data_IF_618637991441
#
_entry.id   IF_618637991441
#
_cell.length_a   1.000
_cell.length_b   1.000
_cell.length_c   1.000
_cell.angle_alpha   90.00
_cell.angle_beta   90.00
_cell.angle_gamma   90.00
#
_symmetry.space_group_name_H-M   'P 1'
#
loop_
_entity.id
_entity.type
_entity.pdbx_description
1 polymer ?
#
# COMPACT_ATOMS: atom_id res chain seq x y z
N UNK A 1 -8.00 -12.01 -31.67
CA UNK A 1 -7.18 -12.36 -30.79
C UNK A 1 -8.14 -12.54 -29.38
N UNK A 2 -8.89 -13.19 -28.61
CA UNK A 2 -9.68 -13.88 -27.36
C UNK A 2 -8.78 -12.66 -26.15
N UNK A 3 -9.10 -11.85 -25.34
CA UNK A 3 -8.23 -11.68 -24.51
C UNK A 3 -9.03 -12.33 -23.15
N UNK A 4 -8.07 -13.17 -22.70
CA UNK A 4 -8.56 -13.78 -21.40
C UNK A 4 -9.79 -13.56 -20.50
N UNK A 5 -10.58 -14.69 -19.76
CA UNK A 5 -11.55 -14.25 -18.90
C UNK A 5 -11.06 -14.17 -17.92
N UNK A 6 -11.50 -12.74 -17.21
CA UNK A 6 -11.06 -12.28 -16.12
C UNK A 6 -10.70 -13.42 -14.93
N UNK A 7 -9.45 -13.13 -14.09
CA UNK A 7 -9.58 -13.89 -13.06
C UNK A 7 -8.29 -14.66 -12.56
N UNK A 8 -7.30 -15.47 -13.98
CA UNK A 8 -6.23 -16.34 -13.95
C UNK A 8 -5.14 -16.14 -14.70
N UNK A 9 -4.09 -15.62 -14.56
CA UNK A 9 -3.13 -15.24 -15.72
C UNK A 9 -2.97 -16.30 -16.98
N UNK A 10 -3.07 -16.19 -17.97
CA UNK A 10 -3.05 -16.98 -19.18
C UNK A 10 -2.11 -16.92 -20.14
N UNK A 11 -1.55 -17.52 -20.97
CA UNK A 11 -0.33 -17.12 -22.36
C UNK A 11 -0.75 -16.62 -23.40
N UNK A 12 -0.84 -15.85 -23.98
CA UNK A 12 -1.39 -15.09 -25.17
C UNK A 12 -0.06 -14.45 -25.84
N UNK A 13 -0.60 -14.68 -27.38
CA UNK A 13 0.41 -14.30 -28.63
C UNK A 13 -0.24 -13.02 -29.33
N UNK A 14 0.91 -12.04 -29.27
CA UNK A 14 0.26 -11.33 -29.69
C UNK A 14 1.60 -10.44 -30.73
N UNK A 15 1.13 -10.15 -32.16
CA UNK A 15 2.18 -10.05 -33.10
C UNK A 15 3.61 -11.30 -33.38
N UNK A 16 3.48 -11.98 -32.91
CA UNK A 16 4.56 -13.41 -32.64
C UNK A 16 5.18 -13.09 -31.21
N UNK A 17 4.65 -12.54 -30.35
CA UNK A 17 5.62 -12.54 -28.96
C UNK A 17 4.28 -12.70 -28.11
N UNK A 18 5.08 -14.15 -27.02
CA UNK A 18 4.56 -14.49 -26.10
C UNK A 18 4.06 -13.54 -25.04
N UNK A 19 3.22 -13.66 -23.95
CA UNK A 19 2.92 -12.75 -22.97
C UNK A 19 2.06 -13.55 -22.00
N UNK A 20 2.82 -13.30 -20.48
CA UNK A 20 1.52 -13.67 -20.04
C UNK A 20 0.82 -12.62 -19.46
N UNK A 21 -0.50 -12.95 -19.29
CA UNK A 21 -1.69 -11.86 -19.58
C UNK A 21 -2.66 -12.39 -18.32
N UNK A 22 -3.02 -10.69 -17.54
CA UNK A 22 -4.50 -11.21 -17.13
C UNK A 22 -4.84 -9.67 -17.00
N UNK A 23 -6.46 -10.06 -17.13
CA UNK A 23 -7.75 -9.29 -17.08
C UNK A 23 -8.18 -8.93 -16.06
N UNK A 24 -8.60 -7.92 -15.15
CA UNK A 24 -9.18 -7.64 -14.49
C UNK A 24 -10.53 -6.58 -14.78
N UNK A 25 -11.72 -6.96 -14.22
CA UNK A 25 -13.30 -6.11 -14.37
C UNK A 25 -13.22 -5.02 -13.04
N UNK A 26 -13.98 -3.88 -13.74
CA UNK A 26 -14.26 -2.71 -12.52
C UNK A 26 -15.39 -3.08 -12.01
N UNK A 27 -14.83 -2.77 -10.16
CA UNK A 27 -16.11 -3.32 -9.59
C UNK A 27 -16.79 -2.17 -9.76
N UNK A 28 -16.73 -0.51 -10.41
CA UNK A 28 -17.61 0.37 -10.38
C UNK A 28 -16.76 0.88 -9.15
N UNK A 29 -17.55 2.68 -8.89
CA UNK A 29 -17.14 3.03 -7.77
C UNK A 29 -18.20 3.87 -7.51
N UNK A 30 -18.33 3.77 -6.27
CA UNK A 30 -20.03 4.83 -5.34
C UNK A 30 -21.31 4.00 -6.47
N UNK A 31 -21.52 3.09 -6.88
CA UNK A 31 -22.88 2.70 -7.47
C UNK A 31 -22.60 3.15 -8.83
N UNK A 32 -21.55 3.70 -9.64
CA UNK A 32 -21.35 3.92 -10.79
C UNK A 32 -20.53 2.53 -11.35
N UNK A 33 -20.88 1.74 -12.12
CA UNK A 33 -20.38 0.23 -12.92
C UNK A 33 -19.91 0.33 -13.38
N UNK A 34 -19.16 1.83 -14.53
CA UNK A 34 -18.39 2.73 -15.37
C UNK A 34 -18.96 1.89 -16.89
N UNK A 35 -17.84 1.94 -17.69
CA UNK A 35 -18.51 1.53 -19.34
C UNK A 35 -18.23 0.26 -19.32
N UNK A 36 -18.21 -0.43 -18.65
CA UNK A 36 -17.91 -2.16 -18.61
C UNK A 36 -16.42 -2.29 -19.28
N UNK A 37 -15.21 -1.45 -18.51
CA UNK A 37 -13.95 -1.42 -19.02
C UNK A 37 -13.21 -2.47 -18.22
N UNK A 38 -12.25 -2.98 -18.92
CA UNK A 38 -11.20 -4.01 -18.22
C UNK A 38 -10.08 -3.79 -18.30
N UNK A 39 -9.36 -3.68 -17.10
CA UNK A 39 -7.98 -3.26 -17.27
C UNK A 39 -7.10 -4.46 -17.89
N UNK A 40 -6.24 -4.84 -18.57
CA UNK A 40 -5.34 -5.69 -18.65
C UNK A 40 -4.07 -5.94 -18.84
N UNK A 41 -3.41 -6.07 -17.87
CA UNK A 41 -2.06 -6.26 -17.71
C UNK A 41 -1.08 -7.00 -18.76
N UNK A 42 -0.17 -7.02 -19.17
CA UNK A 42 0.40 -7.95 -20.04
C UNK A 42 1.98 -7.68 -19.56
N UNK A 43 2.92 -8.63 -19.76
CA UNK A 43 4.34 -9.21 -19.15
C UNK A 43 5.14 -10.10 -20.18
N UNK A 44 5.39 -9.48 -21.21
CA UNK A 44 6.13 -10.66 -22.17
C UNK A 44 7.20 -11.73 -21.58
N UNK A 45 6.56 -12.79 -22.20
CA UNK A 45 7.46 -13.98 -21.48
C UNK A 45 8.51 -14.47 -21.11
N UNK A 46 10.08 -13.75 -22.50
CA UNK A 46 11.08 -13.41 -22.48
C UNK A 46 11.63 -12.62 -20.72
N UNK A 47 10.60 -11.61 -20.10
CA UNK A 47 11.17 -10.68 -19.72
C UNK A 47 10.42 -11.11 -17.88
N UNK A 48 9.63 -11.99 -18.07
CA UNK A 48 8.64 -12.73 -16.99
C UNK A 48 9.39 -13.37 -15.78
N UNK A 49 10.60 -14.09 -16.10
CA UNK A 49 11.94 -14.91 -15.77
C UNK A 49 13.23 -14.10 -15.31
N UNK A 50 12.96 -13.11 -15.68
CA UNK A 50 14.55 -12.28 -15.19
C UNK A 50 14.75 -12.08 -14.32
N UNK A 51 15.63 -12.32 -13.78
CA UNK A 51 16.04 -12.17 -12.20
C UNK A 51 16.51 -10.68 -12.18
N UNK A 52 15.76 -9.69 -11.78
CA UNK A 52 16.50 -8.40 -11.64
C UNK A 52 17.52 -8.75 -10.46
N UNK A 53 19.13 -8.18 -11.09
CA UNK A 53 20.09 -8.33 -10.80
C UNK A 53 20.47 -7.33 -9.25
N UNK A 54 19.51 -6.54 -8.69
CA UNK A 54 19.01 -5.71 -7.72
C UNK A 54 19.12 -6.53 -6.49
N UNK A 55 18.73 -7.37 -6.78
CA UNK A 55 18.26 -8.31 -5.11
C UNK A 55 19.68 -9.40 -4.86
N UNK A 56 20.23 -8.50 -3.91
CA UNK A 56 21.74 -9.52 -3.50
C UNK A 56 21.20 -10.93 -3.03
N UNK A 57 21.57 -11.60 -3.45
CA UNK A 57 21.08 -13.24 -3.23
C UNK A 57 20.90 -13.25 -1.89
N UNK A 58 19.47 -14.02 -1.06
CA UNK A 58 19.13 -13.87 -0.19
C UNK A 58 19.95 -14.57 0.45
N UNK A 59 21.25 -14.78 1.72
CA UNK A 59 21.99 -16.16 1.98
C UNK A 59 20.56 -16.53 3.12
N UNK A 60 19.98 -17.36 2.65
CA UNK A 60 19.05 -18.07 3.58
C UNK A 60 19.17 -19.33 3.93
N UNK A 61 19.53 -19.76 4.91
CA UNK A 61 19.89 -21.44 5.35
C UNK A 61 18.93 -22.27 4.86
N UNK A 62 19.73 -23.37 3.51
CA UNK A 62 18.47 -24.13 2.56
C UNK A 62 17.62 -24.89 3.94
N UNK A 63 17.69 -25.20 5.01
CA UNK A 63 17.36 -25.69 6.00
C UNK A 63 15.96 -24.70 6.38
N UNK A 64 16.46 -23.92 6.82
CA UNK A 64 15.16 -22.97 7.28
C UNK A 64 13.78 -22.68 6.56
N UNK A 65 14.32 -22.20 5.11
CA UNK A 65 13.76 -22.20 4.56
C UNK A 65 12.21 -23.44 4.06
N UNK A 66 12.64 -24.82 3.79
CA UNK A 66 11.63 -25.81 3.90
C UNK A 66 10.53 -25.59 5.49
N UNK A 67 11.11 -24.78 5.97
CA UNK A 67 9.73 -24.84 7.15
C UNK A 67 9.39 -23.69 6.90
N UNK A 68 9.34 -22.78 5.77
CA UNK A 68 8.66 -21.74 5.48
C UNK A 68 7.01 -21.80 4.96
N UNK A 69 6.47 -21.20 5.24
CA UNK A 69 4.42 -21.26 4.13
C UNK A 69 5.06 -20.62 3.32
N UNK A 70 6.59 -20.31 2.29
CA UNK A 70 6.38 -19.75 1.04
C UNK A 70 6.52 -21.03 0.13
N UNK A 71 6.27 -22.24 0.43
CA UNK A 71 6.51 -23.46 -0.62
C UNK A 71 5.47 -24.27 -0.29
N UNK A 72 4.84 -24.84 -1.62
CA UNK A 72 4.20 -25.91 -1.61
C UNK A 72 4.93 -26.63 -1.13
N UNK A 73 3.69 -27.83 0.08
CA UNK A 73 4.23 -29.05 0.08
C UNK A 73 4.74 -29.87 -0.71
N UNK A 74 3.79 -29.98 -1.89
CA UNK A 74 4.52 -30.47 -3.53
C UNK A 74 6.34 -30.42 -3.46
N UNK A 75 6.26 -28.94 -3.56
CA UNK A 75 7.90 -28.34 -3.13
C UNK A 75 8.60 -28.98 -2.38
N UNK A 76 8.06 -29.04 -1.08
CA UNK A 76 8.95 -29.81 -0.15
C UNK A 76 9.17 -30.92 0.30
N UNK A 77 8.01 -31.95 -0.45
CA UNK A 77 8.14 -33.55 -0.92
C UNK A 77 9.33 -33.36 -1.50
N UNK A 78 8.90 -33.33 -3.04
CA UNK A 78 10.21 -32.98 -3.53
C UNK A 78 11.59 -32.97 -3.38
N UNK A 79 11.87 -32.16 -2.93
CA UNK A 79 13.29 -31.84 -1.77
C UNK A 79 13.54 -33.01 -0.82
N UNK A 80 12.79 -33.48 -0.06
CA UNK A 80 13.03 -34.48 0.84
C UNK A 80 13.41 -35.54 0.30
N UNK A 81 12.55 -36.25 -0.52
CA UNK A 81 12.32 -37.50 -1.82
C UNK A 81 13.70 -37.21 -2.55
N UNK A 82 14.45 -36.16 -3.56
CA UNK A 82 15.83 -35.73 -3.91
C UNK A 82 17.18 -36.40 -2.92
N UNK A 83 16.54 -35.55 -2.01
CA UNK A 83 17.80 -36.21 -1.23
C UNK A 83 18.12 -37.40 -0.41
N UNK A 84 16.99 -38.02 -0.28
CA UNK A 84 17.18 -39.68 0.14
C UNK A 84 17.13 -40.76 -1.06
N UNK A 85 16.69 -40.50 -1.96
CA UNK A 85 17.48 -40.63 -3.11
C UNK A 85 18.83 -40.71 -3.05
N UNK A 86 19.33 -39.70 -3.56
CA UNK A 86 20.46 -39.44 -3.42
C UNK A 86 21.69 -40.42 -2.44
N UNK A 87 21.20 -40.40 -1.14
CA UNK A 87 21.60 -41.20 0.21
C UNK A 87 21.35 -42.47 -0.38
N UNK A 88 20.73 -43.08 -0.51
CA UNK A 88 20.61 -44.86 -1.16
C UNK A 88 21.36 -44.61 -2.18
N UNK A 89 21.22 -44.27 -3.34
CA UNK A 89 22.01 -44.17 -4.53
C UNK A 89 23.65 -44.26 -4.01
N UNK A 90 23.81 -43.46 -3.16
CA UNK A 90 25.59 -43.50 -2.78
C UNK A 90 25.80 -44.78 -1.91
N UNK A 91 24.46 -45.24 -0.53
CA UNK A 91 25.35 -46.66 0.14
C UNK A 91 25.30 -47.78 -0.77
N UNK A 92 23.90 -47.67 -2.14
CA UNK A 92 23.98 -48.20 -3.14
C UNK A 92 25.30 -49.04 -4.07
N UNK A 93 25.78 -47.69 -4.23
CA UNK A 93 27.21 -48.16 -4.79
C UNK A 93 28.52 -48.31 -4.03
N UNK A 94 28.30 -47.52 -2.63
CA UNK A 94 29.61 -48.09 -1.75
C UNK A 94 29.64 -49.48 -1.39
N UNK A 95 28.02 -50.28 -1.03
CA UNK A 95 28.05 -51.87 -1.28
C UNK A 95 28.34 -52.40 -2.58
N UNK A 96 28.06 -51.97 -3.44
CA UNK A 96 28.82 -52.51 -4.44
C UNK A 96 30.37 -52.50 -5.09
N UNK A 97 31.05 -51.72 -4.37
CA UNK A 97 32.26 -51.65 -4.69
C UNK A 97 33.02 -52.50 -3.29
N UNK A 98 32.21 -52.46 -1.87
CA UNK A 98 32.68 -53.28 -1.45
C UNK A 98 32.63 -54.79 -2.30
N UNK A 99 31.25 -55.31 -2.41
CA UNK A 99 31.09 -56.32 -2.81
C UNK A 99 32.45 -56.83 -4.08
N UNK A 100 32.57 -55.99 -4.95
CA UNK A 100 33.19 -55.88 -6.49
C UNK A 100 34.83 -56.28 -5.68
N UNK A 101 35.02 -55.50 -4.78
CA UNK A 101 36.54 -56.07 -4.21
C UNK A 101 36.69 -57.22 -3.36
N UNK A 102 35.39 -57.92 -2.75
CA UNK A 102 35.69 -59.23 -1.86
C UNK A 102 35.99 -60.06 -2.98
N UNK A 103 35.16 -59.63 -3.90
CA UNK A 103 35.03 -61.07 -5.09
C UNK A 103 35.93 -61.06 -6.22
N UNK A 104 37.37 -60.33 -6.04
CA UNK A 104 38.65 -59.79 -7.19
C UNK A 104 37.64 -59.52 -7.94
N UNK A 105 36.55 -59.18 -8.36
CA UNK A 105 36.15 -58.28 -10.03
C UNK A 105 36.55 -56.79 -10.14
N UNK A 106 37.52 -56.53 -9.54
CA UNK A 106 38.74 -55.37 -10.02
C UNK A 106 37.74 -54.67 -11.25
N UNK A 107 37.55 -54.85 -12.43
CA UNK A 107 36.77 -54.66 -13.42
C UNK A 107 35.28 -54.14 -13.38
N UNK A 108 34.79 -54.32 -12.25
CA UNK A 108 33.51 -53.49 -12.18
C UNK A 108 33.53 -51.78 -11.38
N UNK A 109 34.65 -52.10 -10.87
CA UNK A 109 35.32 -50.87 -9.98
C UNK A 109 35.46 -49.17 -11.17
N UNK A 110 36.01 -49.33 -12.32
CA UNK A 110 35.28 -47.90 -13.10
C UNK A 110 34.38 -47.92 -12.76
N UNK A 111 33.29 -48.90 -13.66
CA UNK A 111 31.74 -48.66 -13.49
C UNK A 111 31.10 -48.08 -12.60
N UNK A 112 31.38 -48.73 -11.47
CA UNK A 112 30.65 -48.10 -9.99
C UNK A 112 31.46 -46.78 -10.02
N UNK A 113 32.35 -46.72 -9.89
CA UNK A 113 32.95 -45.28 -10.12
C UNK A 113 32.12 -44.24 -11.14
N UNK A 114 32.10 -44.34 -11.95
CA UNK A 114 31.48 -43.45 -13.02
C UNK A 114 29.59 -43.34 -12.97
N UNK A 115 29.46 -44.54 -11.94
CA UNK A 115 27.73 -44.00 -11.45
C UNK A 115 28.29 -43.67 -10.04
N UNK A 116 29.06 -43.13 -9.21
CA UNK A 116 28.56 -42.46 -8.10
C UNK A 116 28.91 -41.23 -8.82
N UNK A 117 30.01 -41.05 -9.81
CA UNK A 117 30.33 -39.60 -10.02
C UNK A 117 28.73 -39.18 -11.00
N UNK A 118 28.30 -39.54 -11.36
CA UNK A 118 27.11 -39.67 -12.14
C UNK A 118 26.06 -39.21 -11.24
N UNK A 119 25.90 -39.58 -10.29
CA UNK A 119 24.82 -39.64 -9.17
C UNK A 119 25.11 -37.94 -8.03
N UNK A 120 26.53 -38.26 -8.31
CA UNK A 120 26.93 -36.64 -7.51
C UNK A 120 26.86 -35.89 -8.28
N UNK A 121 26.64 -35.67 -9.88
CA UNK A 121 26.67 -34.79 -10.55
C UNK A 121 25.18 -34.00 -10.69
N UNK A 122 24.29 -35.31 -10.57
CA UNK A 122 22.39 -34.93 -10.66
C UNK A 122 22.31 -34.26 -9.58
N UNK A 123 22.79 -34.83 -8.12
CA UNK A 123 22.64 -34.07 -7.15
C UNK A 123 22.83 -32.95 -7.08
N UNK A 124 24.09 -32.78 -7.23
CA UNK A 124 24.44 -31.25 -7.30
C UNK A 124 24.17 -30.28 -8.36
N UNK A 125 23.39 -30.79 -9.61
CA UNK A 125 22.21 -30.17 -10.71
C UNK A 125 20.93 -29.75 -9.81
N UNK A 126 20.51 -30.96 -9.23
CA UNK A 126 19.73 -30.82 -8.74
C UNK A 126 19.31 -29.77 -7.34
N UNK A 127 20.00 -29.74 -6.67
CA UNK A 127 20.26 -28.92 -5.45
C UNK A 127 20.48 -27.47 -6.12
N UNK A 128 20.86 -26.99 -7.15
CA UNK A 128 21.38 -26.25 -7.92
C UNK A 128 19.78 -25.57 -8.68
N UNK A 129 19.13 -26.20 -9.16
CA UNK A 129 17.61 -26.11 -9.67
C UNK A 129 16.80 -25.45 -8.27
N UNK A 130 16.87 -26.68 -7.46
CA UNK A 130 15.64 -26.11 -6.37
C UNK A 130 16.35 -24.58 -5.52
N UNK A 131 17.66 -24.26 -4.96
CA UNK A 131 18.25 -23.09 -5.10
C UNK A 131 17.46 -22.48 -5.93
N UNK A 132 17.38 -22.26 -7.23
CA UNK A 132 17.12 -21.04 -8.51
C UNK A 132 15.67 -20.98 -8.16
N UNK A 133 14.83 -22.18 -7.71
CA UNK A 133 13.62 -21.93 -8.14
C UNK A 133 13.01 -21.60 -6.18
N UNK A 134 13.63 -21.44 -5.03
CA UNK A 134 12.97 -20.74 -4.12
C UNK A 134 13.79 -19.80 -4.38
N UNK A 135 14.80 -19.16 -4.93
CA UNK A 135 15.32 -17.54 -5.06
C UNK A 135 14.01 -17.09 -6.41
N UNK A 136 13.56 -17.33 -6.99
CA UNK A 136 12.19 -17.32 -7.48
C UNK A 136 11.46 -17.02 -7.32
N UNK A 137 10.88 -17.93 -5.92
CA UNK A 137 9.41 -18.01 -5.73
C UNK A 137 10.03 -16.59 -4.66
N UNK A 138 10.60 -16.58 -3.75
CA UNK A 138 11.41 -15.51 -2.97
C UNK A 138 11.17 -14.42 -3.40
N UNK A 139 11.97 -13.75 -4.55
CA UNK A 139 12.21 -12.79 -5.63
C UNK A 139 10.36 -12.54 -5.77
N UNK A 140 9.34 -13.51 -6.36
CA UNK A 140 8.12 -12.91 -6.79
C UNK A 140 7.17 -12.37 -5.37
N UNK A 141 7.60 -13.05 -4.53
CA UNK A 141 6.58 -12.82 -3.51
C UNK A 141 7.03 -11.38 -2.79
N UNK A 142 8.68 -11.24 -2.91
CA UNK A 142 9.14 -10.13 -2.28
C UNK A 142 8.57 -8.76 -3.46
N UNK A 143 8.57 -9.53 -5.23
CA UNK A 143 7.92 -8.01 -5.59
C UNK A 143 6.41 -7.93 -5.44
N UNK A 144 5.53 -8.83 -5.43
CA UNK A 144 4.19 -8.35 -4.59
C UNK A 144 3.93 -7.85 -4.20
N UNK A 145 4.99 -7.88 -2.35
CA UNK A 145 4.29 -7.12 -1.24
C UNK A 145 4.83 -5.45 -1.54
N UNK A 146 5.95 -5.82 -2.44
CA UNK A 146 6.44 -4.05 -2.85
C UNK A 146 5.35 -3.65 -3.92
N UNK A 147 4.98 -4.36 -5.05
CA UNK A 147 4.06 -3.73 -5.65
C UNK A 147 2.52 -3.49 -4.50
N UNK A 148 2.36 -4.21 -4.16
CA UNK A 148 0.94 -3.84 -3.03
C UNK A 148 1.38 -2.83 -2.13
N UNK A 149 2.39 -2.45 -1.39
CA UNK A 149 3.06 -1.08 -0.60
C UNK A 149 2.75 0.21 -1.31
N UNK A 150 3.13 -0.33 -3.06
CA UNK A 150 3.44 1.21 -3.69
C UNK A 150 2.10 1.25 -4.21
N UNK A 151 1.29 0.81 -4.35
CA UNK A 151 -0.45 0.36 -5.05
C UNK A 151 -1.10 1.28 -3.92
N UNK A 152 -0.95 0.50 -2.67
CA UNK A 152 -1.78 1.48 -1.15
C UNK A 152 -1.29 3.14 -0.97
N UNK A 153 0.01 3.22 -1.49
CA UNK A 153 0.60 4.96 -1.22
C UNK A 153 -0.14 5.50 -2.22
N UNK A 154 0.12 5.16 -4.00
CA UNK A 154 -0.55 5.79 -4.70
C UNK A 154 -2.21 5.97 -4.68
N UNK A 155 -3.00 5.12 -4.05
CA UNK A 155 -4.17 5.33 -3.61
C UNK A 155 -4.55 6.36 -2.90
N UNK A 156 -3.70 6.31 -1.75
CA UNK A 156 -3.60 7.47 -0.51
C UNK A 156 -2.91 8.81 -1.20
N UNK A 157 -2.31 9.17 -1.94
CA UNK A 157 -1.71 10.26 -2.37
C UNK A 157 -2.81 10.73 -3.27
N UNK A 158 -3.67 10.39 -3.98
CA UNK A 158 -4.40 10.77 -4.70
C UNK A 158 -5.54 11.10 -4.07
N UNK A 159 -6.04 10.26 -3.22
CA UNK A 159 -6.97 10.57 -2.45
C UNK A 159 -6.99 11.93 -1.72
N UNK A 160 -5.84 11.92 -1.38
CA UNK A 160 -5.53 13.25 0.23
C UNK A 160 -5.37 14.50 -0.71
N UNK A 161 -4.66 14.32 -2.24
CA UNK A 161 -4.75 15.79 -3.05
C UNK A 161 -5.84 16.10 -3.66
N UNK A 162 -7.40 14.69 -3.36
CA UNK A 162 -9.00 15.44 -4.04
C UNK A 162 -9.29 16.33 -2.74
N UNK A 163 -8.72 15.84 -1.24
CA UNK A 163 -9.11 16.59 0.02
C UNK A 163 -8.80 17.58 -0.45
N UNK A 164 -7.54 18.11 -0.68
CA UNK A 164 -7.25 19.48 -1.07
C UNK A 164 -7.86 20.24 -2.31
N UNK A 165 -8.12 19.53 -3.41
CA UNK A 165 -8.88 20.58 -3.71
C UNK A 165 -10.43 20.60 -3.73
N UNK A 166 -11.19 20.01 -3.18
CA UNK A 166 -12.28 20.20 -2.39
C UNK A 166 -12.36 21.14 -1.82
N UNK A 167 -11.63 21.39 -0.44
CA UNK A 167 -11.30 22.23 0.17
C UNK A 167 -11.08 23.65 -0.18
N UNK A 168 -10.00 23.74 -1.55
CA UNK A 168 -9.92 24.95 -2.37
C UNK A 168 -11.13 25.45 -2.75
N UNK A 169 -11.98 24.34 -3.53
CA UNK A 169 -12.84 24.77 -4.83
C UNK A 169 -14.07 25.11 -3.86
N UNK A 170 -14.55 24.25 -2.87
CA UNK A 170 -15.67 25.12 -1.58
C UNK A 170 -15.52 26.43 -1.10
N UNK A 171 -14.21 26.77 -0.67
CA UNK A 171 -13.59 27.65 -0.27
C UNK A 171 -13.85 29.33 -1.26
N UNK A 172 -14.15 28.44 -2.50
CA UNK A 172 -14.61 29.60 -3.77
C UNK A 172 -16.03 29.72 -3.70
N UNK A 173 -16.75 29.42 -2.81
CA UNK A 173 -18.83 30.03 -3.17
C UNK A 173 -18.74 31.03 -2.60
N UNK A 174 -19.50 31.71 -3.90
CA UNK A 174 -20.40 33.05 -3.60
C UNK A 174 -20.91 33.51 -2.14
N UNK A 175 -21.93 32.25 -1.79
CA UNK A 175 -22.66 32.67 -0.97
C UNK A 175 -21.30 32.98 0.67
N UNK A 176 -20.54 32.51 0.98
CA UNK A 176 -19.32 32.13 1.87
C UNK A 176 -18.81 33.41 1.94
N UNK A 177 -18.43 33.92 0.58
CA UNK A 177 -17.21 35.21 0.04
C UNK A 177 -18.21 36.60 0.75
N UNK A 178 -19.45 36.38 0.52
CA UNK A 178 -20.78 37.72 0.46
C UNK A 178 -20.64 37.76 2.43
N UNK A 179 -21.14 36.77 2.73
CA UNK A 179 -21.42 36.42 4.42
C UNK A 179 -19.84 37.00 4.77
N UNK A 180 -19.64 36.46 5.02
CA UNK A 180 -17.83 36.49 5.68
C UNK A 180 -17.14 37.77 5.72
N UNK A 181 -17.89 38.76 4.67
CA UNK A 181 -17.12 40.05 4.60
C UNK A 181 -18.17 41.00 5.11
N UNK A 182 -19.28 40.58 5.91
CA UNK A 182 -20.42 41.16 6.90
C UNK A 182 -19.49 41.55 7.74
N UNK A 183 -19.59 42.74 8.92
CA UNK A 183 -19.02 42.98 9.96
C UNK A 183 -19.45 41.84 11.56
N UNK A 184 -20.45 41.06 11.37
CA UNK A 184 -21.05 40.35 11.83
C UNK A 184 -21.91 39.19 10.74
N UNK A 185 -21.48 37.69 11.18
CA UNK A 185 -22.36 36.52 10.67
C UNK A 185 -23.95 36.63 11.13
N UNK A 186 -24.80 37.25 10.72
CA UNK A 186 -26.28 36.94 11.61
C UNK A 186 -26.76 35.52 11.50
N UNK A 187 -27.92 35.24 12.30
CA UNK A 187 -28.48 33.91 12.36
C UNK A 187 -29.12 33.30 10.90
N UNK A 188 -29.98 34.31 10.00
CA UNK A 188 -29.69 33.72 8.74
C UNK A 188 -28.51 33.17 7.96
N UNK A 189 -27.78 34.38 8.39
CA UNK A 189 -26.89 33.67 6.94
C UNK A 189 -25.84 32.63 7.75
N UNK A 190 -25.87 32.49 8.84
CA UNK A 190 -25.32 31.28 9.33
C UNK A 190 -26.02 29.99 8.87
N UNK A 191 -27.34 29.91 8.88
CA UNK A 191 -27.98 28.74 8.59
C UNK A 191 -28.24 28.62 7.00
N UNK A 192 -27.45 29.41 6.65
CA UNK A 192 -27.72 29.87 5.05
C UNK A 192 -26.22 28.79 4.09
N UNK A 193 -25.27 29.21 4.97
CA UNK A 193 -24.08 28.88 5.14
C UNK A 193 -24.45 27.16 5.55
N UNK A 194 -24.71 26.82 6.61
CA UNK A 194 -24.92 25.32 6.97
C UNK A 194 -25.81 24.39 6.07
N UNK A 195 -26.46 25.37 5.56
CA UNK A 195 -27.54 24.51 4.44
C UNK A 195 -26.49 24.20 3.67
N UNK A 196 -26.01 25.09 2.73
CA UNK A 196 -24.98 24.60 1.80
C UNK A 196 -23.91 23.62 2.12
N UNK A 197 -23.15 23.55 3.44
CA UNK A 197 -22.24 22.70 3.65
C UNK A 197 -22.54 21.58 4.27
N UNK A 198 -23.87 21.60 4.75
CA UNK A 198 -24.87 20.48 4.36
C UNK A 198 -25.17 19.36 3.71
N UNK A 199 -25.85 20.18 2.55
CA UNK A 199 -25.90 19.97 1.24
C UNK A 199 -24.81 18.99 0.47
N UNK A 200 -23.66 19.65 0.24
CA UNK A 200 -22.60 19.18 0.26
C UNK A 200 -21.68 18.03 1.02
N UNK A 201 -21.85 18.38 1.92
CA UNK A 201 -21.49 17.04 2.79
C UNK A 201 -22.00 15.67 2.88
N UNK A 202 -23.44 15.86 2.42
CA UNK A 202 -24.51 14.72 2.05
C UNK A 202 -24.07 13.91 0.43
N UNK A 203 -23.46 14.57 0.04
CA UNK A 203 -22.89 14.51 -1.52
C UNK A 203 -21.62 13.31 -1.57
N UNK A 204 -21.20 14.01 -0.03
CA UNK A 204 -19.38 13.40 -0.54
C UNK A 204 -19.66 11.89 1.43
N UNK A 205 -19.05 10.75 1.03
CA UNK A 205 -19.30 9.86 1.94
C UNK A 205 -18.05 9.81 2.97
N UNK A 206 -16.87 11.02 2.56
CA UNK A 206 -15.74 10.62 2.69
C UNK A 206 -14.96 12.14 4.13
N UNK A 207 -16.56 13.01 4.05
CA UNK A 207 -16.04 14.06 5.80
C UNK A 207 -17.37 13.54 6.73
N UNK A 208 -16.69 13.98 7.95
CA UNK A 208 -17.45 13.41 9.15
C UNK A 208 -18.02 14.73 9.28
N UNK A 209 -17.60 16.01 8.93
CA UNK A 209 -17.87 17.54 9.31
C UNK A 209 -17.34 18.77 8.28
N UNK A 210 -17.86 19.61 7.69
CA UNK A 210 -17.49 20.49 7.06
C UNK A 210 -17.71 22.07 7.61
N UNK A 211 -17.08 22.98 7.76
CA UNK A 211 -17.24 24.06 8.86
C UNK A 211 -16.28 25.28 8.29
N UNK A 212 -17.17 26.40 8.51
CA UNK A 212 -16.53 27.42 8.22
C UNK A 212 -16.53 28.52 8.76
N UNK A 213 -15.40 29.52 9.19
CA UNK A 213 -14.81 30.39 10.24
C UNK A 213 -14.96 31.45 9.79
N UNK A 214 -14.66 32.52 10.28
CA UNK A 214 -14.40 33.83 10.14
C UNK A 214 -12.98 34.42 10.02
N UNK A 215 -12.57 35.50 9.81
CA UNK A 215 -10.99 36.34 9.75
C UNK A 215 -10.49 35.65 11.01
N UNK A 216 -11.19 35.90 12.07
CA UNK A 216 -10.95 35.34 13.66
C UNK A 216 -10.35 34.45 13.70
N UNK A 217 -11.00 33.73 13.31
CA UNK A 217 -10.71 31.96 13.57
C UNK A 217 -11.64 31.24 14.38
N UNK A 218 -13.12 32.00 14.47
CA UNK A 218 -14.50 31.96 14.66
C UNK A 218 -15.46 30.98 14.13
N UNK A 219 -15.76 29.90 14.42
CA UNK A 219 -16.61 28.89 13.45
C UNK A 219 -18.04 29.64 13.57
N UNK A 220 -18.52 29.75 12.60
CA UNK A 220 -19.72 30.46 12.23
C UNK A 220 -21.05 29.56 11.52
N UNK A 221 -20.48 28.30 11.32
CA UNK A 221 -21.16 27.39 10.39
C UNK A 221 -20.75 25.94 10.41
N UNK A 222 -21.25 24.97 10.65
CA UNK A 222 -21.05 23.66 10.03
C UNK A 222 -22.25 22.50 9.18
N UNK A 223 -21.72 21.96 8.54
CA UNK A 223 -22.15 20.93 7.91
C UNK A 223 -23.36 19.88 8.96
N UNK A 224 -22.49 19.28 9.66
CA UNK A 224 -23.22 18.43 10.54
C UNK A 224 -23.65 18.91 11.90
N UNK A 225 -25.14 18.57 11.93
CA UNK A 225 -25.76 19.15 13.58
C UNK A 225 -25.38 18.63 14.41
N UNK A 226 -25.22 17.19 14.23
CA UNK A 226 -24.50 16.61 15.79
C UNK A 226 -22.87 17.60 15.98
N UNK A 227 -22.62 18.28 15.17
CA UNK A 227 -21.19 19.33 15.90
C UNK A 227 -21.61 20.65 15.98
N UNK A 228 -22.87 21.09 15.84
CA UNK A 228 -23.41 22.28 16.04
C UNK A 228 -23.12 23.36 17.50
N UNK A 229 -22.15 22.45 18.29
CA UNK A 229 -22.04 23.21 19.68
C UNK A 229 -21.14 24.20 19.79
N UNK A 230 -20.52 23.76 17.98
CA UNK A 230 -18.78 24.51 18.33
C UNK A 230 -19.27 25.58 17.35
N UNK A 231 -20.27 25.77 16.71
CA UNK A 231 -20.51 27.40 16.60
C UNK A 231 -19.92 28.43 17.71
N UNK A 232 -19.30 29.38 16.77
CA UNK A 232 -19.07 30.34 18.01
C UNK A 232 -17.91 30.22 19.13
N UNK A 233 -16.79 28.96 18.36
CA UNK A 233 -16.01 28.61 19.23
C UNK A 233 -14.47 28.84 18.46
N UNK A 234 -13.22 28.83 18.98
CA UNK A 234 -12.39 29.51 18.10
C UNK A 234 -12.04 28.11 17.20
N UNK A 235 -11.23 28.13 16.27
CA UNK A 235 -10.80 26.76 15.22
C UNK A 235 -9.83 26.94 16.41
N UNK A 236 -9.34 25.10 16.51
CA UNK A 236 -8.40 24.48 16.81
C UNK A 236 -6.75 25.39 16.21
N UNK A 237 -5.79 25.38 17.04
CA UNK A 237 -4.74 26.15 16.62
C UNK A 237 -3.74 24.95 15.84
N UNK A 238 -4.07 23.30 16.15
CA UNK A 238 -3.64 22.43 15.38
C UNK A 238 -4.32 22.43 13.79
N UNK A 239 -5.47 22.59 14.04
CA UNK A 239 -6.20 22.20 12.77
C UNK A 239 -5.71 22.59 11.37
N UNK A 240 -4.92 23.91 11.09
CA UNK A 240 -4.68 24.18 10.35
C UNK A 240 -4.30 25.59 9.85
N UNK A 241 -6.22 25.91 10.59
CA UNK A 241 -6.92 26.85 10.40
C UNK A 241 -6.07 28.53 10.16
N UNK A 242 -5.64 28.64 10.88
CA UNK A 242 -4.69 29.95 11.17
C UNK A 242 -3.84 29.83 9.92
N UNK A 243 -2.47 28.73 9.56
CA UNK A 243 -2.14 29.02 8.38
C UNK A 243 -3.02 29.38 7.19
N UNK A 244 -4.06 28.73 6.86
CA UNK A 244 -5.01 29.12 5.90
C UNK A 244 -5.59 30.47 5.98
N UNK A 245 -5.63 31.25 7.38
CA UNK A 245 -5.88 32.69 7.50
C UNK A 245 -4.39 33.40 6.83
N UNK A 246 -3.41 32.59 6.51
CA UNK A 246 -2.31 33.81 6.35
C UNK A 246 -2.44 33.54 4.85
N UNK A 247 -2.54 32.77 4.00
CA UNK A 247 -2.43 32.34 2.87
C UNK A 247 -3.75 33.14 2.30
N UNK A 248 -3.31 33.68 0.71
CA UNK A 248 -3.84 34.95 -0.21
C UNK A 248 -4.15 34.56 -1.19
N UNK A 249 -3.34 33.53 -1.83
CA UNK A 249 -3.57 32.76 -2.62
C UNK A 249 -4.27 31.52 -2.60
N UNK A 250 -5.57 31.42 -3.35
CA UNK A 250 -6.86 30.62 -3.60
C UNK A 250 -6.35 28.89 -3.67
N UNK A 251 -4.93 29.24 -4.58
CA UNK A 251 -4.01 27.81 -5.07
C UNK A 251 -3.85 27.10 -3.60
N UNK A 252 -3.67 27.73 -2.32
CA UNK A 252 -2.82 27.27 -1.10
C UNK A 252 -3.78 26.75 -0.38
N UNK A 253 -3.27 26.04 0.39
CA UNK A 253 -4.52 25.08 1.30
C UNK A 253 -3.34 24.62 2.64
N UNK A 254 -4.13 24.32 3.78
CA UNK A 254 -3.17 24.20 4.78
C UNK A 254 -3.56 22.29 5.50
N UNK A 255 -2.87 21.57 6.21
CA UNK A 255 -3.51 20.54 6.54
C UNK A 255 -2.91 20.58 7.97
N UNK A 256 -3.67 20.01 8.62
CA UNK A 256 -3.41 19.45 10.33
C UNK A 256 -2.22 18.41 10.21
N UNK A 257 -2.08 18.55 11.39
CA UNK A 257 -1.33 16.86 11.86
C UNK A 257 -2.10 15.90 11.91
N UNK A 258 -2.07 14.44 11.75
CA UNK A 258 -2.03 13.45 12.18
C UNK A 258 -2.68 13.42 13.52
N UNK A 259 -3.90 13.83 14.44
CA UNK A 259 -3.49 14.02 15.68
C UNK A 259 -4.82 13.41 16.18
N UNK A 260 -5.14 13.60 17.49
CA UNK A 260 -6.93 13.34 18.02
C UNK A 260 -7.58 14.90 17.70
N UNK A 261 -8.44 14.89 16.86
CA UNK A 261 -9.84 15.80 16.94
C UNK A 261 -10.71 15.93 17.91
N UNK A 262 -11.06 16.78 18.56
CA UNK A 262 -12.54 17.31 18.83
C UNK A 262 -13.58 17.00 17.94
N UNK A 263 -13.24 17.57 16.32
CA UNK A 263 -14.27 17.79 15.32
C UNK A 263 -14.48 16.39 14.86
N UNK A 264 -13.78 15.05 15.37
CA UNK A 264 -13.82 13.61 14.96
C UNK A 264 -13.70 12.85 15.99
N UNK A 265 -14.35 13.24 17.33
CA UNK A 265 -14.80 12.09 18.39
C UNK A 265 -13.28 12.02 18.99
N UNK A 266 -12.42 12.75 19.33
CA UNK A 266 -11.16 12.41 19.44
C UNK A 266 -10.64 11.22 19.25
N UNK A 267 -10.87 10.69 17.73
CA UNK A 267 -10.00 10.49 17.14
C UNK A 267 -8.63 10.84 16.53
N UNK A 268 -7.64 10.20 15.96
CA UNK A 268 -6.93 10.62 14.64
C UNK A 268 -7.31 11.16 13.65
N UNK A 269 -7.44 12.42 12.98
CA UNK A 269 -7.43 12.39 11.45
C UNK A 269 -6.67 13.94 11.31
N UNK A 270 -7.04 14.08 9.57
CA UNK A 270 -6.11 15.09 8.76
C UNK A 270 -7.66 16.22 8.47
N UNK A 271 -7.79 17.25 9.23
CA UNK A 271 -7.96 18.63 8.77
C UNK A 271 -7.29 19.26 7.59
N UNK A 272 -8.40 19.59 6.38
CA UNK A 272 -7.96 20.33 5.30
C UNK A 272 -8.17 21.82 5.68
N UNK A 273 -7.82 22.57 5.08
CA UNK A 273 -8.37 24.21 5.64
C UNK A 273 -7.67 25.28 4.11
N UNK A 274 -8.36 26.16 3.57
CA UNK A 274 -8.12 27.24 2.90
C UNK A 274 -8.93 28.37 3.09
N UNK A 275 -8.33 28.83 2.51
CA UNK A 275 -8.71 30.26 2.54
C UNK A 275 -10.09 30.84 2.19
N UNK A 276 -10.84 31.47 2.33
CA UNK A 276 -11.99 32.10 1.94
C UNK A 276 -11.72 34.00 1.65
N UNK A 277 -11.19 34.48 0.40
CA UNK A 277 -11.32 35.64 -0.04
C UNK A 277 -12.39 36.30 -0.57
N UNK A 278 -12.56 37.92 0.07
CA UNK A 278 -13.50 38.34 -0.89
C UNK A 278 -13.78 38.48 -2.09
N UNK A 279 -15.01 38.96 -3.13
CA UNK A 279 -15.08 38.97 -3.98
C UNK A 279 -14.69 40.01 -4.61
N UNK A 280 -14.68 41.05 -4.28
CA UNK A 280 -13.75 42.43 -5.15
C UNK A 280 -12.02 42.65 -4.55
N UNK A 281 -11.58 42.60 -3.44
CA UNK A 281 -10.11 43.39 -3.11
C UNK A 281 -9.51 41.87 -2.80
N UNK A 282 -9.85 40.53 -2.61
CA UNK A 282 -9.14 39.71 -2.63
C UNK A 282 -8.19 38.99 -1.47
N UNK A 283 -8.75 39.73 -0.34
CA UNK A 283 -8.53 40.10 1.27
C UNK A 283 -9.33 38.54 2.24
N UNK A 284 -8.54 38.18 2.72
CA UNK A 284 -8.92 36.89 3.46
C UNK A 284 -10.02 37.37 4.51
N UNK A 285 -11.34 36.75 4.15
CA UNK A 285 -12.69 37.06 5.11
C UNK A 285 -12.59 36.20 5.91
N UNK A 286 -12.05 35.36 6.03
CA UNK A 286 -12.58 33.41 6.85
C UNK A 286 -11.62 32.28 6.58
N UNK A 287 -11.97 31.21 6.41
CA UNK A 287 -11.97 30.34 5.82
C UNK A 287 -12.63 28.77 5.68
N UNK A 288 -12.23 27.94 5.66
CA UNK A 288 -13.01 26.67 5.31
C UNK A 288 -12.35 25.40 5.62
N UNK A 289 -12.69 24.51 6.64
CA UNK A 289 -11.96 23.41 7.01
C UNK A 289 -12.73 22.21 6.68
N UNK A 290 -12.74 20.97 6.26
CA UNK A 290 -12.98 19.84 6.08
C UNK A 290 -12.21 18.78 6.79
N UNK A 291 -13.22 17.74 7.50
CA UNK A 291 -12.53 16.78 8.36
C UNK A 291 -12.42 15.69 7.62
N UNK A 292 -11.51 14.98 7.41
CA UNK A 292 -11.53 13.73 6.49
C UNK A 292 -11.70 12.42 7.65
N UNK A 293 -13.00 12.02 7.30
CA UNK A 293 -12.99 10.64 7.52
C UNK A 293 -11.41 9.43 7.61
N UNK A 294 -10.95 9.70 8.19
CA UNK A 294 -9.39 9.12 7.80
C UNK A 294 -10.18 7.77 8.33
N UNK A 295 -10.37 7.01 9.43
CA UNK A 295 -10.56 5.58 10.21
C UNK A 295 -11.03 4.99 8.78
N UNK A 296 -12.53 5.00 8.55
CA UNK A 296 -12.91 3.77 7.70
C UNK A 296 -11.79 4.43 5.99
N UNK A 297 -11.53 5.07 5.46
CA UNK A 297 -11.16 5.45 4.38
C UNK A 297 -9.73 4.96 4.32
N UNK A 298 -8.80 5.06 5.02
CA UNK A 298 -7.37 4.35 5.37
C UNK A 298 -7.26 3.03 5.50
N UNK A 299 -7.86 2.53 6.11
CA UNK A 299 -8.23 0.98 6.16
C UNK A 299 -8.99 0.50 4.41
N UNK A 300 -9.93 0.80 4.23
CA UNK A 300 -10.31 0.31 2.92
C UNK A 300 -9.39 0.63 1.80
N UNK A 301 -8.32 1.58 1.70
CA UNK A 301 -7.62 1.99 0.92
C UNK A 301 -6.47 0.55 1.27
N UNK A 302 -5.93 0.26 2.47
CA UNK A 302 -5.11 -0.58 2.46
C UNK A 302 -5.53 -2.17 2.62
N UNK A 303 -7.00 -2.34 2.60
CA UNK A 303 -7.99 -3.69 2.38
C UNK A 303 -7.26 -4.02 1.07
N UNK A 304 -8.33 -3.13 0.13
CA UNK A 304 -7.89 -2.96 -0.96
C UNK A 304 -6.62 -3.61 -2.09
N UNK A 305 -5.48 -2.78 -0.87
CA UNK A 305 -4.21 -3.11 -1.55
C UNK A 305 -3.76 -4.50 -1.04
N UNK A 306 -4.03 -4.95 -0.04
CA UNK A 306 -3.36 -6.47 0.38
C UNK A 306 -3.55 -7.53 -0.69
N UNK A 307 -2.49 -8.32 -0.58
CA UNK A 307 -2.19 -9.32 -1.81
C UNK A 307 -3.61 -10.52 -1.30
N UNK A 308 -3.95 -10.62 -2.63
CA UNK A 308 -5.41 -11.65 -2.85
C UNK A 308 -4.67 -12.71 -3.01
N UNK A 309 -5.59 -14.07 -2.97
CA UNK A 309 -5.41 -15.29 -3.44
C UNK A 309 -6.45 -15.24 -4.94
N UNK A 310 -6.34 -16.49 -5.10
CA UNK A 310 -6.83 -17.09 -6.44
C UNK A 310 -8.49 -16.59 -6.23
N UNK A 311 -8.91 -16.94 -5.18
CA UNK A 311 -10.53 -16.48 -4.92
C UNK A 311 -11.00 -14.95 -4.40
N UNK A 312 -9.73 -14.27 -4.76
CA UNK A 312 -9.88 -12.95 -4.38
C UNK A 312 -9.84 -12.20 -2.78
N UNK A 313 -9.69 -13.40 -2.12
CA UNK A 313 -10.24 -12.87 -0.66
C UNK A 313 -8.16 -12.38 -0.15
N UNK A 314 -7.90 -11.94 1.00
CA UNK A 314 -6.77 -11.13 1.42
C UNK A 314 -6.11 -12.52 1.72
N UNK A 315 -4.61 -12.98 1.59
CA UNK A 315 -3.97 -14.54 1.89
C UNK A 315 -3.87 -13.63 3.29
N UNK A 316 -4.31 -15.25 4.11
CA UNK A 316 -3.99 -15.08 5.46
C UNK A 316 -3.10 -15.13 6.50
N UNK A 317 -3.20 -13.94 7.30
CA UNK A 317 -1.82 -13.81 7.56
C UNK A 317 -1.50 -12.12 7.37
N UNK A 318 -2.04 -11.90 5.73
CA UNK A 318 -1.32 -10.72 5.44
C UNK A 318 -2.05 -9.53 6.83
N UNK A 319 -1.35 -8.29 6.41
CA UNK A 319 -1.38 -6.95 7.02
C UNK A 319 -1.40 -5.74 5.98
N UNK A 320 -1.44 -4.83 6.35
CA UNK A 320 -1.20 -3.30 6.05
C UNK A 320 -0.97 -2.67 6.82
N UNK A 321 0.10 -1.42 6.43
CA UNK A 321 -0.54 -0.25 7.90
C UNK A 321 0.03 1.14 6.78
N UNK A 322 0.01 2.32 7.55
CA UNK A 322 0.24 3.71 7.07
C UNK A 322 0.83 3.99 8.04
N UNK A 323 2.18 4.70 7.67
CA UNK A 323 2.74 5.34 9.19
C UNK A 323 3.42 6.42 8.54
N UNK A 324 3.62 7.26 9.53
CA UNK A 324 4.43 8.65 9.47
C UNK A 324 5.84 8.55 9.58
N UNK A 325 6.62 9.24 8.77
CA UNK A 325 7.80 9.49 8.59
C UNK A 325 8.37 9.12 10.23
N UNK A 326 7.71 9.46 11.15
CA UNK A 326 8.48 8.93 12.35
C UNK A 326 8.47 8.04 13.09
N UNK A 327 7.00 7.34 11.98
CA UNK A 327 6.96 5.58 12.78
C UNK A 327 5.40 5.88 13.34
N UNK A 328 5.12 6.37 13.44
CA UNK A 328 3.59 6.61 14.03
C UNK A 328 2.24 5.86 12.82
N UNK A 329 1.48 5.17 13.60
CA UNK A 329 0.84 4.15 12.70
C UNK A 329 -0.40 5.46 12.32
N UNK A 330 -0.64 5.59 11.40
CA UNK A 330 -1.86 6.45 10.71
C UNK A 330 -3.39 5.16 10.31
N UNK A 331 -2.99 4.17 10.11
CA UNK A 331 -3.82 3.12 9.90
C UNK A 331 -3.41 1.70 9.96
N UNK A 332 -4.29 0.95 9.79
CA UNK A 332 -3.55 -1.00 9.96
C UNK A 332 -5.30 -1.41 10.07
N UNK A 333 -4.53 -2.34 8.90
CA UNK A 333 -5.84 -3.36 8.51
C UNK A 333 -5.95 -4.12 9.64
N UNK A 334 -7.11 -5.19 9.74
CA UNK A 334 -7.19 -6.78 10.49
C UNK A 334 -6.03 -7.27 10.58
N UNK A 335 -5.59 -7.84 11.97
CA UNK A 335 -4.25 -8.65 11.48
C UNK A 335 -2.96 -8.00 12.66
N UNK A 336 -3.04 -6.70 12.27
CA UNK A 336 -2.04 -5.81 12.49
C UNK A 336 -2.05 -6.18 14.19
N UNK A 337 -0.56 -6.07 14.73
CA UNK A 337 -0.15 -6.29 15.99
C UNK A 337 -0.07 -4.69 16.46
N UNK A 338 -0.05 -3.85 16.27
CA UNK A 338 -0.11 -2.53 16.67
C UNK A 338 -1.47 -1.57 15.54
N UNK A 339 -1.94 -0.29 16.82
CA UNK A 339 -3.18 0.10 16.56
C UNK A 339 -2.99 1.66 16.08
N UNK A 340 -3.58 2.17 15.19
CA UNK A 340 -3.93 3.79 14.82
C UNK A 340 -2.84 4.70 16.29
N UNK A 341 -1.77 5.57 16.07
CA UNK A 341 -1.32 6.04 17.19
C UNK A 341 -0.33 5.14 18.18
N UNK A 342 0.11 3.76 17.47
CA UNK A 342 1.15 3.53 18.30
C UNK A 342 2.54 3.63 16.95
N UNK A 343 3.96 3.55 17.69
CA UNK A 343 5.09 3.47 16.70
C UNK A 343 5.25 2.34 16.47
N UNK A 344 5.77 2.08 15.03
CA UNK A 344 5.73 1.35 14.42
C UNK A 344 7.04 0.48 15.01
N UNK A 345 7.32 -1.12 15.31
CA UNK A 345 8.83 -1.28 15.99
C UNK A 345 9.43 -2.05 14.91
N UNK A 346 9.98 -1.11 13.81
CA UNK A 346 10.73 -1.33 12.43
C UNK A 346 11.99 -0.97 12.45
N UNK A 347 13.14 -1.28 11.39
CA UNK A 347 14.70 -0.56 11.45
C UNK A 347 13.89 0.62 10.81
N UNK A 348 14.77 1.78 11.40
CA UNK A 348 14.47 3.12 11.40
C UNK A 348 14.71 3.34 9.57
N UNK A 349 15.90 2.93 9.21
CA UNK A 349 16.39 2.31 7.40
C UNK A 349 14.68 2.60 6.92
N UNK A 350 14.39 2.13 7.02
CA UNK A 350 12.98 1.85 6.13
C UNK A 350 11.93 2.95 6.56
N UNK A 351 11.91 3.59 7.69
CA UNK A 351 11.14 4.76 7.31
C UNK A 351 11.30 5.76 6.67
N UNK A 352 12.87 5.60 6.52
CA UNK A 352 13.99 6.54 5.93
C UNK A 352 13.70 6.89 3.95
N UNK A 353 13.10 6.26 3.43
CA UNK A 353 13.38 5.74 2.19
C UNK A 353 12.61 7.13 1.38
N UNK A 354 13.33 7.58 1.00
CA UNK A 354 13.18 9.01 -0.15
C UNK A 354 11.30 8.94 -0.99
N UNK A 355 11.00 10.12 -1.11
CA UNK A 355 10.14 9.90 -1.81
C UNK A 355 9.95 8.89 -3.04
N UNK A 356 8.63 8.39 -2.76
CA UNK A 356 8.90 7.35 -4.34
C UNK A 356 9.51 6.63 -4.36
N UNK A 357 10.20 6.06 -3.38
CA UNK A 357 11.23 5.05 -3.04
C UNK A 357 10.37 4.02 -2.41
N UNK A 358 10.65 2.34 -3.11
CA UNK A 358 10.55 1.67 -2.61
C UNK A 358 11.21 0.21 -2.23
N UNK A 359 10.88 -0.46 -1.50
CA UNK A 359 12.03 -1.83 -1.01
C UNK A 359 10.91 -2.81 -0.95
N UNK A 360 11.42 -4.28 -0.30
CA UNK A 360 11.09 -5.15 -0.14
C UNK A 360 12.20 -6.32 0.13
N UNK A 361 12.31 -6.62 1.54
CA UNK A 361 12.86 -7.36 2.12
C UNK A 361 12.18 -8.91 3.46
N UNK A 362 12.80 -9.58 3.56
CA UNK A 362 12.35 -10.88 4.62
C UNK A 362 12.56 -10.04 5.99
N UNK A 363 12.13 -10.11 6.99
CA UNK A 363 12.74 -9.44 8.30
C UNK A 363 11.30 -10.49 9.17
N UNK A 364 12.47 -9.93 10.64
CA UNK A 364 11.89 -10.66 11.61
C UNK A 364 10.72 -8.99 12.06
N UNK A 365 9.66 -9.20 12.75
CA UNK A 365 8.37 -8.64 12.93
C UNK A 365 7.33 -9.08 14.00
N UNK A 366 7.47 -8.42 15.80
CA UNK A 366 6.78 -9.37 16.48
C UNK A 366 6.96 -10.97 16.78
N UNK A 367 8.13 -10.87 16.26
CA UNK A 367 8.66 -12.86 16.80
C UNK A 367 8.04 -13.37 15.47
N UNK A 368 7.74 -12.86 14.58
CA UNK A 368 7.45 -13.58 13.33
C UNK A 368 7.90 -13.12 11.80
N UNK A 369 8.53 -14.12 11.08
CA UNK A 369 8.83 -13.48 9.92
C UNK A 369 7.87 -13.21 8.85
N UNK A 370 8.33 -12.28 8.28
CA UNK A 370 7.48 -11.28 7.21
C UNK A 370 8.30 -11.21 5.74
N UNK A 371 7.48 -11.60 4.50
CA UNK A 371 8.35 -10.59 3.42
C UNK A 371 7.31 -9.28 3.53
N UNK A 372 7.96 -8.53 3.92
CA UNK A 372 7.88 -7.20 3.48
C UNK A 372 8.02 -5.77 2.34
N UNK A 373 6.55 -5.43 2.26
CA UNK A 373 6.77 -4.52 0.79
C UNK A 373 7.03 -3.41 1.81
N UNK A 374 7.75 -2.23 1.12
CA UNK A 374 7.30 -0.67 1.43
C UNK A 374 7.69 0.54 0.70
N UNK A 375 6.70 1.25 0.66
CA UNK A 375 6.78 2.19 -0.48
C UNK A 375 6.35 3.67 0.41
N UNK A 376 7.39 4.81 -0.07
CA UNK A 376 7.27 6.37 0.52
C UNK A 376 6.10 7.21 -0.53
N UNK A 377 5.34 8.20 -0.08
CA UNK A 377 5.02 8.87 -0.82
C UNK A 377 5.54 9.46 -1.67
N UNK A 378 5.38 9.84 -2.89
CA UNK A 378 5.72 10.33 -3.98
C UNK A 378 4.53 12.01 -3.82
N UNK A 379 3.87 11.73 -3.34
CA UNK A 379 2.86 13.19 -3.79
C UNK A 379 1.79 12.69 -4.72
N UNK A 380 0.76 12.97 -4.98
CA UNK A 380 0.06 12.85 -6.33
C UNK A 380 0.00 14.39 -7.25
N UNK A 381 0.53 14.48 -8.27
CA UNK A 381 0.38 15.61 -9.17
C UNK A 381 0.10 15.34 -10.46
N UNK A 382 -0.95 15.30 -10.92
CA UNK A 382 -1.63 15.48 -12.13
C UNK A 382 -0.83 15.48 -13.21
N UNK A 383 -0.78 17.43 -13.27
CA UNK A 383 -0.31 17.46 -14.17
C UNK A 383 1.19 18.74 -13.95
N UNK A 384 1.23 18.66 -12.56
CA UNK A 384 2.48 19.72 -12.11
C UNK A 384 3.54 18.52 -11.49
N UNK A 385 4.75 18.89 -11.94
CA UNK A 385 5.84 19.23 -11.50
C UNK A 385 6.14 19.49 -9.76
N UNK A 386 6.13 20.84 -10.00
CA UNK A 386 6.38 21.42 -8.84
C UNK A 386 4.92 21.97 -7.88
N UNK A 387 5.16 22.16 -7.15
CA UNK A 387 3.70 21.79 -5.75
C UNK A 387 4.10 21.92 -4.70
N UNK A 388 3.23 22.46 -3.66
CA UNK A 388 3.64 22.19 -2.07
C UNK A 388 2.93 20.82 -1.40
N UNK A 389 2.30 20.09 -2.24
CA UNK A 389 1.85 18.81 -1.74
C UNK A 389 2.84 18.12 -1.22
N UNK A 390 2.97 17.93 -0.29
CA UNK A 390 3.64 16.57 0.33
C UNK A 390 3.10 15.93 1.48
N UNK A 391 2.69 14.32 1.29
CA UNK A 391 2.31 13.47 2.33
C UNK A 391 3.71 12.67 2.33
N UNK A 392 3.72 12.81 3.69
CA UNK A 392 5.41 11.91 4.04
C UNK A 392 4.43 10.68 4.63
N UNK A 393 3.88 9.59 4.31
CA UNK A 393 3.24 8.51 4.36
C UNK A 393 4.48 7.65 3.90
N UNK A 394 4.68 6.61 4.20
CA UNK A 394 5.31 5.14 4.09
C UNK A 394 4.46 3.89 4.04
N UNK A 395 3.89 3.14 2.92
CA UNK A 395 2.89 2.20 3.51
C UNK A 395 3.38 0.75 3.79
N UNK A 396 3.59 -0.07 4.64
CA UNK A 396 3.81 -1.11 4.96
C UNK A 396 2.75 -2.28 4.65
N UNK A 397 3.70 -3.74 3.60
CA UNK A 397 2.66 -4.59 3.27
C UNK A 397 3.24 -6.06 3.83
N UNK A 398 2.84 -6.26 4.51
CA UNK A 398 2.96 -7.49 5.70
C UNK A 398 2.93 -9.31 4.95
N UNK A 399 3.55 -9.95 4.73
CA UNK A 399 3.41 -11.32 4.30
C UNK A 399 3.74 -12.14 4.72
N UNK A 400 2.79 -13.49 5.76
CA UNK A 400 4.20 -14.14 6.28
C UNK A 400 4.63 -14.97 5.46
N UNK A 401 6.06 -15.07 6.19
CA UNK A 401 7.06 -16.10 4.96
C UNK A 401 7.37 -17.51 5.98
#
# INVERSE_FOLDING_TARGET
>A
EKIPNSGSPDLITIKNKSYISTTSETKGYQGFKGLSWQGVAMTPLNDAFKHSKETGKPQTDSCQLLNSQLFSDDLKQIFKTSMLINDDLSLVVLNGIIAAARNNAVEFMPVLSEIKSTGESIALIFSDSIDNLQSTVISARLGDVRFCASLAVDIMDRNLYERANDCRWWALTTVFRQYLQLPTVGPDAQQEISNILGYINDLYTVYTNLYVYDKNGIIVAVSNKDHASVIGDKVDTQSGAIDALSCTDSQKYSVSKFVPSAQYDNKHTYIYNASITSLEQNNVVGGMGIVFDSGPQFTEMLDDSLPKDESGHTVTGCFGMFCQRDGMIISATEGSPQQVGDVIEIDDTLLGLKNGEKDSRITNYQGKKYAIGIAASKGYREYKTTGDYQNDVVAFIMMPS
#
